data_IF_705982928778
#
_entry.id   IF_705982928778
#
_cell.length_a   1.000
_cell.length_b   1.000
_cell.length_c   1.000
_cell.angle_alpha   90.00
_cell.angle_beta   90.00
_cell.angle_gamma   90.00
#
_symmetry.space_group_name_H-M   'P 1'
#
loop_
_entity.id
_entity.type
_entity.pdbx_description
1 polymer ?
#
# COMPACT_ATOMS: atom_id res chain seq x y z
N UNK A 1 -5.03 22.49 3.62
CA UNK A 1 -4.63 23.31 1.89
C UNK A 1 -3.41 22.45 1.49
N UNK A 2 -2.81 21.41 2.31
CA UNK A 2 -1.44 20.68 1.42
C UNK A 2 -2.19 19.10 1.89
N UNK A 3 -3.07 18.80 1.70
CA UNK A 3 -3.80 17.39 2.02
C UNK A 3 -3.47 16.82 0.63
N UNK A 4 -3.54 17.86 -0.25
CA UNK A 4 -3.71 17.25 -1.78
C UNK A 4 -2.48 17.29 -2.40
N UNK A 5 -1.10 17.60 -1.56
CA UNK A 5 -0.28 17.50 -2.39
C UNK A 5 0.54 16.24 -2.40
N UNK A 6 -0.01 15.40 -1.67
CA UNK A 6 0.29 14.04 -1.76
C UNK A 6 -0.48 12.93 -2.37
N UNK A 7 -1.94 13.35 -2.66
CA UNK A 7 -2.40 12.70 -4.22
C UNK A 7 -2.25 12.64 -5.04
N UNK A 8 -1.25 13.14 -5.63
CA UNK A 8 -0.67 13.53 -6.82
C UNK A 8 0.49 13.39 -6.75
N UNK A 9 0.99 12.62 -8.80
CA UNK A 9 2.56 12.44 -8.62
C UNK A 9 3.06 13.90 -8.56
N UNK A 10 4.27 14.15 -7.94
CA UNK A 10 5.33 15.95 -8.00
C UNK A 10 5.62 16.02 -9.19
N UNK A 11 5.15 17.61 -9.50
CA UNK A 11 5.58 18.35 -10.93
C UNK A 11 6.55 19.14 -10.32
N UNK A 12 7.19 18.80 -9.19
CA UNK A 12 8.94 19.03 -9.47
C UNK A 12 9.87 18.75 -10.07
N UNK A 13 10.89 19.40 -10.22
CA UNK A 13 12.37 18.50 -10.54
C UNK A 13 12.73 17.43 -10.13
N UNK A 14 12.76 16.04 -11.17
CA UNK A 14 13.14 14.84 -10.45
C UNK A 14 11.68 14.16 -10.09
N UNK A 15 10.52 14.77 -9.79
CA UNK A 15 9.34 14.04 -9.60
C UNK A 15 9.78 14.13 -7.52
N UNK A 16 10.83 15.19 -6.99
CA UNK A 16 11.23 14.80 -6.26
C UNK A 16 10.40 16.14 -4.85
N UNK A 17 10.29 15.48 -3.64
CA UNK A 17 8.95 16.25 -2.71
C UNK A 17 9.25 17.34 -2.60
N UNK A 18 7.97 18.48 -2.72
CA UNK A 18 8.28 19.71 -2.60
C UNK A 18 7.92 20.48 -1.08
N UNK A 19 9.24 20.27 -0.75
CA UNK A 19 9.87 19.96 0.77
C UNK A 19 9.48 21.76 1.77
N UNK A 20 9.61 23.02 0.46
CA UNK A 20 8.66 24.26 0.83
C UNK A 20 7.52 24.68 1.01
N UNK A 21 6.63 23.27 1.04
CA UNK A 21 5.04 23.34 0.83
C UNK A 21 4.83 22.45 2.10
N UNK A 22 5.60 21.81 2.47
CA UNK A 22 5.50 20.45 3.52
C UNK A 22 5.49 21.43 5.35
N UNK A 23 4.42 21.05 5.88
CA UNK A 23 4.58 21.19 7.36
C UNK A 23 4.54 19.48 7.96
N UNK A 24 5.18 19.61 9.17
CA UNK A 24 5.14 18.10 9.84
C UNK A 24 3.59 17.83 10.34
N UNK A 25 2.74 18.91 10.42
CA UNK A 25 1.16 18.75 10.56
C UNK A 25 0.86 18.16 9.11
N UNK A 26 1.08 18.14 8.27
CA UNK A 26 0.63 17.67 7.27
C UNK A 26 0.68 16.20 7.24
N UNK A 27 1.78 15.34 7.83
CA UNK A 27 2.13 13.88 7.80
C UNK A 27 0.44 12.95 8.13
N UNK A 28 0.12 13.10 9.66
CA UNK A 28 -0.72 13.41 10.34
C UNK A 28 -2.33 12.80 9.20
N UNK A 29 -2.62 13.51 8.87
CA UNK A 29 -3.73 13.82 7.92
C UNK A 29 -4.02 13.19 6.86
N UNK A 30 -2.62 13.40 6.23
CA UNK A 30 -2.26 12.43 4.76
C UNK A 30 -2.42 11.09 4.87
N UNK A 31 -1.61 10.76 5.89
CA UNK A 31 -1.08 9.08 6.20
C UNK A 31 -2.62 8.48 6.44
N UNK A 32 -3.36 9.10 7.28
CA UNK A 32 -4.86 8.35 7.34
C UNK A 32 -5.83 8.42 6.32
N UNK A 33 -5.51 9.48 5.40
CA UNK A 33 -6.20 9.50 4.28
C UNK A 33 -6.00 8.70 3.32
N UNK A 34 -4.34 8.19 2.94
CA UNK A 34 -3.96 7.58 2.46
C UNK A 34 -4.18 5.84 3.01
N UNK A 35 -4.59 5.75 4.17
CA UNK A 35 -4.76 4.70 4.40
C UNK A 35 -6.75 4.39 3.82
N UNK A 36 -7.18 5.25 4.32
CA UNK A 36 -8.63 5.07 4.08
C UNK A 36 -9.23 4.69 2.32
N UNK A 37 -8.05 5.40 1.75
CA UNK A 37 -8.09 4.95 0.30
C UNK A 37 -8.01 4.01 -0.29
N UNK A 38 -6.67 3.46 0.67
CA UNK A 38 -5.99 2.24 0.19
C UNK A 38 -7.45 1.33 0.49
N UNK A 39 -7.90 1.38 1.74
CA UNK A 39 -8.84 0.22 2.10
C UNK A 39 -10.18 0.10 1.38
N UNK A 40 -10.12 1.62 0.56
CA UNK A 40 -11.55 1.96 -0.39
C UNK A 40 -11.00 0.76 -2.03
N UNK A 41 -9.47 1.09 -2.14
CA UNK A 41 -9.29 -0.37 -3.14
C UNK A 41 -8.86 -1.20 -3.21
N UNK A 42 -8.59 -1.81 -2.15
CA UNK A 42 -8.78 -3.47 -1.03
C UNK A 42 -10.14 -3.80 -1.55
N UNK A 43 -11.25 -3.38 -0.85
CA UNK A 43 -12.83 -3.28 -1.55
C UNK A 43 -13.07 -3.39 -2.58
N UNK A 44 -12.87 -2.96 -3.91
CA UNK A 44 -12.67 -2.39 -4.63
C UNK A 44 -12.35 -4.17 -5.85
N UNK A 45 -11.25 -4.26 -5.26
CA UNK A 45 -10.44 -5.61 -5.50
C UNK A 45 -11.78 -6.84 -4.99
N UNK A 46 -11.73 -6.68 -4.10
CA UNK A 46 -12.81 -7.88 -2.86
C UNK A 46 -14.37 -7.99 -3.86
N UNK A 47 -14.69 -6.93 -4.29
CA UNK A 47 -15.86 -6.82 -4.59
C UNK A 47 -16.05 -6.69 -6.08
N UNK A 48 -14.93 -7.09 -7.10
CA UNK A 48 -14.73 -7.28 -8.64
C UNK A 48 -15.82 -8.35 -8.99
N UNK A 49 -16.85 -8.38 -9.61
CA UNK A 49 -17.52 -9.13 -10.24
C UNK A 49 -16.89 -10.26 -10.89
N UNK A 50 -15.67 -9.74 -12.11
CA UNK A 50 -15.01 -10.55 -12.74
C UNK A 50 -14.21 -11.46 -11.95
N UNK A 51 -13.83 -12.64 -13.14
CA UNK A 51 -13.24 -13.43 -12.39
C UNK A 51 -11.81 -13.57 -12.05
N UNK A 52 -11.02 -13.52 -11.01
CA UNK A 52 -9.69 -13.07 -10.68
C UNK A 52 -8.68 -13.74 -11.98
N UNK A 53 -8.26 -12.42 -12.08
CA UNK A 53 -7.40 -12.07 -13.15
C UNK A 53 -5.25 -11.90 -12.63
N UNK A 54 -4.79 -12.34 -13.09
CA UNK A 54 -3.35 -11.64 -12.90
C UNK A 54 -3.12 -9.63 -12.69
N UNK A 55 -3.85 -9.40 -13.49
CA UNK A 55 -3.96 -7.74 -14.00
C UNK A 55 -4.84 -7.20 -12.64
N UNK A 56 -6.11 -8.20 -12.67
CA UNK A 56 -7.42 -7.32 -11.49
C UNK A 56 -7.03 -7.64 -9.84
N UNK A 57 -6.31 -8.24 -10.07
CA UNK A 57 -5.85 -9.12 -8.46
C UNK A 57 -4.56 -8.76 -7.99
N UNK A 58 -3.48 -9.37 -8.34
CA UNK A 58 -2.15 -9.31 -8.33
C UNK A 58 -1.52 -7.86 -8.33
N UNK A 59 -1.43 -7.23 -9.89
CA UNK A 59 -1.40 -6.46 -10.33
C UNK A 59 -1.77 -5.05 -9.69
N UNK A 60 -3.09 -4.99 -8.82
CA UNK A 60 -4.33 -4.33 -8.67
C UNK A 60 -4.15 -3.99 -7.29
N UNK A 61 -3.71 -5.27 -6.45
CA UNK A 61 -3.08 -5.20 -5.14
C UNK A 61 -1.65 -4.30 -5.15
N UNK A 62 -1.29 -4.75 -6.18
CA UNK A 62 0.48 -3.64 -5.65
C UNK A 62 0.73 -2.29 -5.59
N UNK A 63 -0.64 -1.72 -6.48
CA UNK A 63 -0.75 -0.58 -6.87
C UNK A 63 -1.45 0.34 -5.81
N UNK A 64 -2.32 -0.83 -5.10
CA UNK A 64 -2.95 -0.37 -3.76
C UNK A 64 -1.81 0.76 -2.66
N UNK A 65 -2.72 1.50 -2.23
CA UNK A 65 -2.20 2.32 -1.23
C UNK A 65 -1.00 2.90 -1.99
N UNK A 66 -0.81 3.34 -3.28
CA UNK A 66 -0.03 4.15 -4.03
C UNK A 66 0.55 5.65 -3.06
N UNK A 67 -0.62 6.42 -2.77
CA UNK A 67 -0.71 7.51 -2.15
C UNK A 67 0.13 7.46 -0.70
N UNK A 68 -0.71 6.07 0.16
CA UNK A 68 -0.19 6.21 1.37
C UNK A 68 1.77 6.03 1.32
N UNK A 69 2.31 5.14 0.50
CA UNK A 69 3.47 4.65 0.33
C UNK A 69 4.08 5.98 -0.34
N UNK A 70 3.15 6.91 -1.30
CA UNK A 70 3.95 8.08 -1.39
C UNK A 70 4.43 8.93 -0.17
N UNK A 71 3.59 9.51 0.61
CA UNK A 71 3.90 9.87 1.74
C UNK A 71 4.46 9.66 2.66
N UNK A 72 4.65 8.16 2.90
CA UNK A 72 5.72 7.44 3.79
C UNK A 72 7.13 7.14 3.41
N UNK A 73 6.91 7.81 2.00
CA UNK A 73 8.57 7.22 1.48
C UNK A 73 9.17 8.72 1.88
N UNK A 74 8.29 9.83 2.27
CA UNK A 74 8.79 11.16 2.44
C UNK A 74 9.04 11.42 3.56
N UNK A 75 7.82 10.84 4.50
CA UNK A 75 8.00 10.88 5.82
C UNK A 75 8.96 10.35 6.79
N UNK A 76 9.18 8.99 6.19
CA UNK A 76 10.60 8.68 6.97
C UNK A 76 11.90 8.87 7.09
N UNK A 77 12.44 9.11 5.85
CA UNK A 77 13.49 10.14 5.58
C UNK A 77 13.71 11.34 5.94
N UNK A 78 12.35 12.17 5.99
CA UNK A 78 12.36 13.31 6.63
C UNK A 78 12.76 13.03 8.29
N UNK A 79 11.66 12.57 9.30
CA UNK A 79 11.90 12.12 10.54
C UNK A 79 13.47 11.85 10.94
N UNK A 80 13.99 10.96 10.23
CA UNK A 80 15.14 10.50 10.76
C UNK A 80 16.54 11.54 10.11
N UNK A 81 16.19 12.59 9.28
CA UNK A 81 17.11 13.49 8.69
C UNK A 81 16.28 14.72 9.95
N UNK A 82 15.46 14.97 10.50
CA UNK A 82 14.95 16.29 11.15
C UNK A 82 15.13 15.87 13.24
N UNK A 83 14.84 14.81 13.19
CA UNK A 83 14.81 13.96 14.42
C UNK A 83 13.82 14.95 15.50
N UNK A 84 12.79 15.52 14.73
CA UNK A 84 11.61 16.23 15.04
C UNK A 84 11.08 15.77 16.22
N UNK A 85 10.54 16.02 17.56
CA UNK A 85 10.15 15.71 18.81
C UNK A 85 8.55 14.89 17.96
N UNK A 86 7.70 16.02 17.24
CA UNK A 86 6.90 15.94 16.25
C UNK A 86 6.56 14.81 15.90
N UNK A 87 7.50 14.95 14.80
CA UNK A 87 7.81 13.28 13.92
C UNK A 87 8.33 12.10 14.52
N UNK A 88 8.82 12.06 15.74
CA UNK A 88 8.82 10.86 16.58
C UNK A 88 7.83 10.48 17.29
N UNK A 89 6.85 11.02 17.54
CA UNK A 89 5.78 11.30 18.20
C UNK A 89 4.67 10.45 17.13
N UNK A 90 4.80 11.13 16.24
CA UNK A 90 3.88 11.20 14.92
C UNK A 90 4.33 9.61 14.84
N UNK A 91 5.46 8.88 14.29
CA UNK A 91 5.59 7.76 14.05
C UNK A 91 5.16 6.64 15.09
N UNK A 92 5.48 6.75 16.18
CA UNK A 92 4.65 6.20 17.30
C UNK A 92 3.17 5.78 16.87
N UNK A 93 2.68 6.84 16.65
CA UNK A 93 1.07 6.50 17.20
C UNK A 93 1.05 6.41 15.73
N UNK A 94 1.40 5.99 14.79
CA UNK A 94 0.81 5.77 13.34
C UNK A 94 1.41 4.14 13.17
N UNK A 95 2.24 3.64 13.88
CA UNK A 95 2.43 2.41 14.00
C UNK A 95 1.60 1.36 13.88
N UNK A 96 0.98 1.41 15.41
CA UNK A 96 -0.24 0.61 14.79
C UNK A 96 -1.38 0.86 13.95
N UNK A 97 -1.40 1.96 13.99
CA UNK A 97 -2.65 2.19 12.82
C UNK A 97 -2.13 1.27 11.07
N UNK A 98 -0.85 1.59 10.83
CA UNK A 98 -0.15 0.97 9.53
C UNK A 98 -0.03 -0.48 9.75
N UNK A 99 0.12 -1.12 11.08
CA UNK A 99 0.05 -2.61 11.60
C UNK A 99 -1.21 -3.44 11.15
N UNK A 100 -2.27 -2.35 11.91
CA UNK A 100 -3.34 -3.03 11.47
C UNK A 100 -4.23 -2.53 10.17
N UNK A 101 -3.46 -1.56 9.55
CA UNK A 101 -4.14 -2.13 8.25
C UNK A 101 -3.42 -3.34 7.27
N UNK A 102 -2.19 -3.22 7.24
CA UNK A 102 -1.65 -4.03 6.34
C UNK A 102 -2.27 -5.72 6.87
N UNK A 103 -2.19 -5.99 7.96
CA UNK A 103 -2.71 -7.24 8.37
C UNK A 103 -4.35 -7.13 8.61
N UNK A 104 -5.17 -6.23 8.51
CA UNK A 104 -6.18 -6.61 7.89
C UNK A 104 -6.46 -6.68 5.91
N UNK A 105 -5.23 -6.98 5.16
CA UNK A 105 -5.34 -7.16 3.78
C UNK A 105 -4.96 -8.56 4.01
N UNK A 106 -4.00 -8.95 4.38
CA UNK A 106 -3.57 -10.59 4.54
C UNK A 106 -4.72 -11.41 5.22
N UNK A 107 -5.20 -10.68 6.45
CA UNK A 107 -6.00 -11.58 6.75
C UNK A 107 -7.54 -11.76 6.07
N UNK A 108 -8.14 -10.76 5.25
CA UNK A 108 -9.17 -10.48 4.27
C UNK A 108 -9.20 -11.91 3.28
N UNK A 109 -10.41 -12.73 3.88
CA UNK A 109 -10.54 -14.09 3.20
C UNK A 109 -11.01 -13.97 1.59
N UNK A 110 -11.69 -12.93 1.07
CA UNK A 110 -12.14 -12.57 0.37
C UNK A 110 -11.24 -12.04 -0.96
N UNK A 111 -9.81 -11.41 -0.21
CA UNK A 111 -8.80 -10.93 -0.90
C UNK A 111 -7.67 -12.18 -1.27
N UNK A 112 -7.68 -13.23 -0.07
CA UNK A 112 -7.00 -14.38 -0.03
C UNK A 112 -7.57 -15.19 -1.23
N UNK A 113 -8.89 -15.60 -1.23
CA UNK A 113 -9.97 -16.55 -2.41
C UNK A 113 -9.10 -16.55 -3.70
N UNK A 114 -9.24 -14.69 -3.98
CA UNK A 114 -8.92 -14.25 -5.22
C UNK A 114 -6.60 -14.41 -6.05
N UNK A 115 -6.79 -14.02 -4.90
CA UNK A 115 -4.90 -14.17 -5.25
C UNK A 115 -4.81 -16.03 -5.02
N UNK A 116 -5.38 -17.08 -4.25
CA UNK A 116 -5.06 -18.16 -4.58
C UNK A 116 -5.61 -19.15 -5.61
N UNK A 117 -6.65 -18.35 -6.09
CA UNK A 117 -7.47 -18.31 -7.62
C UNK A 117 -6.09 -18.69 -8.78
N UNK A 118 -6.07 -17.13 -8.85
CA UNK A 118 -4.61 -16.89 -9.85
C UNK A 118 -3.59 -17.43 -9.86
N UNK A 119 -2.63 -17.80 -7.86
CA UNK A 119 -1.51 -18.56 -8.03
C UNK A 119 -1.80 -19.56 -8.55
N UNK A 120 -3.16 -21.00 -8.33
CA UNK A 120 -3.71 -22.19 -9.07
C UNK A 120 -4.02 -22.30 -10.05
N UNK A 121 -3.63 -21.23 -11.05
CA UNK A 121 -3.74 -21.33 -12.31
C UNK A 121 -2.28 -20.99 -13.27
N UNK A 122 -1.46 -20.30 -12.57
CA UNK A 122 -0.31 -19.81 -12.89
C UNK A 122 0.81 -20.12 -13.92
N UNK A 123 0.75 -21.60 -13.96
CA UNK A 123 1.49 -22.38 -15.36
C UNK A 123 0.27 -21.85 -16.19
N UNK A 124 -0.83 -21.68 -16.50
CA UNK A 124 -1.34 -21.07 -18.12
C UNK A 124 -1.52 -19.82 -17.94
N UNK A 125 -0.86 -18.88 -17.46
CA UNK A 125 -0.92 -17.54 -17.55
C UNK A 125 0.11 -16.84 -17.98
N UNK A 126 1.00 -17.80 -19.06
CA UNK A 126 2.29 -17.37 -19.61
C UNK A 126 3.19 -16.13 -18.84
N UNK A 127 3.17 -16.37 -17.30
CA UNK A 127 4.02 -14.70 -17.02
C UNK A 127 5.27 -14.85 -17.36
N UNK A 128 6.50 -13.72 -17.21
CA UNK A 128 7.63 -13.56 -17.47
C UNK A 128 7.74 -13.98 -15.75
N UNK A 129 9.24 -14.14 -15.72
CA UNK A 129 10.04 -14.07 -14.92
C UNK A 129 9.82 -13.35 -13.51
N UNK A 130 9.65 -11.64 -13.76
CA UNK A 130 9.55 -10.79 -12.97
C UNK A 130 7.76 -10.95 -12.46
N UNK A 131 7.06 -11.05 -13.21
CA UNK A 131 5.51 -11.52 -12.62
C UNK A 131 5.39 -12.25 -12.03
N UNK A 132 5.97 -13.80 -12.45
CA UNK A 132 6.30 -15.10 -11.78
C UNK A 132 6.49 -14.74 -10.42
N UNK A 133 7.75 -13.92 -10.21
CA UNK A 133 8.25 -13.47 -8.53
C UNK A 133 7.27 -13.02 -7.71
N UNK A 134 6.36 -11.95 -8.22
CA UNK A 134 5.55 -10.81 -7.73
C UNK A 134 4.07 -12.18 -7.41
N UNK A 135 3.77 -12.66 -8.52
CA UNK A 135 2.43 -13.43 -7.65
C UNK A 135 3.35 -14.88 -7.01
N UNK A 136 4.42 -15.09 -6.60
CA UNK A 136 4.91 -16.00 -5.63
C UNK A 136 4.87 -15.14 -4.27
N UNK A 137 5.36 -13.59 -4.16
CA UNK A 137 5.55 -13.33 -3.42
C UNK A 137 4.44 -12.60 -2.41
N UNK A 138 3.24 -12.43 -3.69
CA UNK A 138 2.23 -12.08 -2.97
C UNK A 138 1.46 -13.49 -2.22
N UNK A 139 1.37 -14.20 -3.15
CA UNK A 139 0.61 -15.54 -2.51
C UNK A 139 1.30 -15.77 -1.30
N UNK A 140 2.90 -15.58 -1.04
CA UNK A 140 3.53 -16.30 0.47
C UNK A 140 3.14 -15.35 1.45
N UNK A 141 2.83 -13.96 1.08
CA UNK A 141 2.48 -13.38 2.65
C UNK A 141 0.84 -13.12 2.51
N UNK A 142 0.08 -13.74 2.00
CA UNK A 142 -1.32 -14.50 2.09
C UNK A 142 -1.10 -15.62 3.05
N UNK A 143 -0.62 -16.57 2.36
CA UNK A 143 -0.31 -18.13 2.81
C UNK A 143 -0.08 -17.56 4.10
N UNK A 144 1.64 -17.26 4.44
CA UNK A 144 2.06 -16.72 5.66
C UNK A 144 1.34 -16.40 6.71
N UNK A 145 0.66 -15.08 6.18
CA UNK A 145 -0.07 -14.79 7.21
C UNK A 145 -1.65 -15.72 8.08
N UNK A 146 -1.81 -16.68 6.72
CA UNK A 146 -2.97 -17.66 7.53
C UNK A 146 -2.74 -18.69 7.74
N UNK A 147 -1.37 -19.14 7.82
CA UNK A 147 -0.87 -19.95 8.86
C UNK A 147 -0.76 -20.01 10.08
N UNK A 148 -0.97 -18.42 10.20
CA UNK A 148 -0.86 -18.42 11.78
C UNK A 148 -2.38 -18.26 12.99
N UNK A 149 -3.43 -18.61 12.21
CA UNK A 149 -4.54 -18.53 12.46
C UNK A 149 -4.54 -20.05 12.63
#
# INVERSE_FOLDING_TARGET
MSKDIFAKEFQTPHHSAPFSLLSEEDFEPAILAGIEKAKAEIDAIALNPEPPTFANTIVALERTGTELTRVLNIFYPLQSALASDYLMDLSVRIAPVLSEYSTSITLDPRIWKRVREVYDHRDTLGLDAEDAMLLDQTYESFAFAGALL
#
